data_IF_351935850434
#
_entry.id   IF_351935850434
#
_cell.length_a   1.000
_cell.length_b   1.000
_cell.length_c   1.000
_cell.angle_alpha   90.00
_cell.angle_beta   90.00
_cell.angle_gamma   90.00
#
_symmetry.space_group_name_H-M   'P 1'
#
loop_
_entity.id
_entity.type
_entity.pdbx_description
1 polymer ?
#
# COMPACT_ATOMS: atom_id res chain seq x y z
N UNK A 1 0.75 1.65 -20.01
CA UNK A 1 1.14 2.30 -19.07
C UNK A 1 0.02 2.18 -17.54
N UNK A 2 0.46 1.53 -16.39
CA UNK A 2 -0.01 1.06 -15.54
C UNK A 2 -0.59 2.23 -15.08
N UNK A 3 -2.19 1.96 -14.53
CA UNK A 3 -2.73 3.41 -14.04
C UNK A 3 -2.66 3.51 -12.74
N UNK A 4 -2.16 3.02 -12.11
CA UNK A 4 -1.80 2.42 -10.73
C UNK A 4 -0.38 3.21 -10.15
N UNK A 5 0.03 3.82 -9.72
CA UNK A 5 1.38 3.77 -9.17
C UNK A 5 0.95 3.86 -7.93
N UNK A 6 1.91 3.61 -6.99
CA UNK A 6 2.55 3.84 -6.05
C UNK A 6 3.54 4.40 -5.48
N UNK A 7 3.45 5.46 -4.39
CA UNK A 7 4.72 6.82 -4.13
C UNK A 7 4.16 6.75 -2.57
N UNK A 8 5.85 6.38 -1.88
CA UNK A 8 7.43 5.69 -2.69
C UNK A 8 7.05 3.99 -2.86
N UNK A 9 7.61 4.21 -4.09
CA UNK A 9 7.57 2.71 -5.08
C UNK A 9 8.00 1.71 -4.07
N UNK A 10 9.00 1.75 -2.50
CA UNK A 10 9.86 0.89 -2.28
C UNK A 10 9.41 1.63 -0.54
N UNK A 11 9.45 0.35 0.39
CA UNK A 11 8.71 0.49 1.78
C UNK A 11 10.52 0.50 2.51
N UNK A 12 10.56 1.42 3.36
CA UNK A 12 12.48 0.79 4.18
C UNK A 12 12.00 1.21 5.46
N UNK A 13 11.21 -0.07 6.34
CA UNK A 13 10.63 -0.15 7.67
C UNK A 13 12.07 -0.86 8.46
N UNK A 14 12.27 -0.38 9.46
CA UNK A 14 13.53 -0.90 10.66
C UNK A 14 13.17 -2.11 10.82
N UNK A 15 14.10 -3.49 10.98
CA UNK A 15 13.21 -4.35 12.11
C UNK A 15 13.05 -4.18 12.97
N UNK A 16 13.32 -3.55 13.56
CA UNK A 16 12.70 -2.83 15.51
C UNK A 16 11.34 -2.52 15.29
N UNK A 17 11.09 -2.31 14.39
CA UNK A 17 9.52 -1.74 14.54
C UNK A 17 9.28 -0.65 13.65
N UNK A 18 8.12 -0.36 12.53
CA UNK A 18 8.42 0.83 12.57
C UNK A 18 6.89 1.24 11.31
N UNK A 19 6.04 1.93 10.51
CA UNK A 19 5.54 1.92 9.84
C UNK A 19 5.70 3.26 8.16
N UNK A 20 5.71 2.86 7.53
CA UNK A 20 5.27 3.26 6.02
C UNK A 20 4.27 3.76 5.96
N UNK A 21 3.72 4.66 5.23
CA UNK A 21 2.46 5.19 4.29
C UNK A 21 2.86 5.49 3.02
N UNK A 22 2.17 4.71 1.95
CA UNK A 22 2.65 5.06 0.50
C UNK A 22 1.10 5.58 -0.25
N UNK A 23 1.45 6.24 -0.92
CA UNK A 23 0.27 6.69 -1.56
C UNK A 23 -0.07 5.71 -3.03
N UNK A 24 -0.90 5.12 -3.09
CA UNK A 24 -1.59 4.70 -4.01
C UNK A 24 -2.70 5.73 -5.04
N UNK A 25 -2.15 5.75 -6.47
CA UNK A 25 -2.21 6.97 -7.06
C UNK A 25 -2.65 6.55 -8.02
N UNK A 26 -4.52 6.42 -8.65
CA UNK A 26 -5.13 6.05 -9.56
C UNK A 26 -5.37 7.24 -10.72
N UNK A 27 -4.35 7.14 -11.77
CA UNK A 27 -3.84 8.28 -12.97
C UNK A 27 -5.56 7.84 -14.38
N UNK A 28 -6.19 6.78 -13.66
CA UNK A 28 -7.42 6.07 -14.26
C UNK A 28 -8.58 6.41 -14.67
N UNK A 29 -8.91 6.43 -15.58
CA UNK A 29 -10.76 6.94 -15.87
C UNK A 29 -12.08 5.53 -14.89
N UNK A 30 -11.15 4.69 -14.57
CA UNK A 30 -12.54 3.60 -14.02
C UNK A 30 -11.37 3.20 -12.68
N UNK A 31 -12.72 3.10 -11.44
CA UNK A 31 -12.95 2.34 -10.34
C UNK A 31 -11.88 0.98 -10.39
N UNK A 32 -10.49 1.37 -9.33
CA UNK A 32 -9.34 -0.36 -9.27
C UNK A 32 -9.55 -0.54 -7.95
N UNK A 33 -10.52 -1.92 -8.17
CA UNK A 33 -10.31 -2.99 -6.63
C UNK A 33 -8.35 -3.30 -6.62
N UNK A 34 -7.79 -2.79 -5.75
CA UNK A 34 -6.36 -3.44 -5.37
C UNK A 34 -6.59 -4.23 -4.03
N UNK A 35 -5.55 -5.46 -4.43
CA UNK A 35 -5.24 -6.47 -2.96
C UNK A 35 -3.99 -6.27 -3.09
N UNK A 36 -3.47 -6.25 -1.86
CA UNK A 36 -1.93 -5.88 -1.19
C UNK A 36 -1.81 -7.48 -0.61
N UNK A 37 -0.36 -8.55 -1.28
CA UNK A 37 -0.16 -9.35 -0.91
C UNK A 37 1.33 -8.70 0.09
N UNK A 38 1.20 -9.54 1.14
CA UNK A 38 2.75 -9.62 1.41
C UNK A 38 3.54 -10.95 1.26
N UNK A 39 4.56 -11.16 1.02
CA UNK A 39 5.43 -12.26 1.32
C UNK A 39 5.85 -12.78 2.74
N UNK A 40 6.04 -12.16 3.70
CA UNK A 40 6.00 -12.05 5.19
C UNK A 40 4.95 -11.52 5.91
N UNK A 41 3.91 -12.40 6.01
CA UNK A 41 2.65 -11.63 7.17
C UNK A 41 3.23 -12.03 9.04
N UNK A 42 4.15 -12.60 9.08
CA UNK A 42 4.15 -12.94 10.49
C UNK A 42 4.98 -11.20 10.75
N UNK A 43 5.92 -10.98 10.74
CA UNK A 43 6.46 -9.80 10.83
C UNK A 43 5.70 -7.78 9.80
N UNK A 44 5.32 -8.31 9.04
CA UNK A 44 4.62 -7.27 8.28
C UNK A 44 3.63 -7.00 8.12
N UNK A 45 2.28 -6.24 8.92
CA UNK A 45 1.09 -5.93 8.21
C UNK A 45 0.55 -4.65 7.86
N UNK A 46 -0.18 -5.10 6.95
CA UNK A 46 -0.50 -3.92 6.20
C UNK A 46 -2.22 -3.67 6.29
N UNK A 47 -2.63 -2.44 6.68
CA UNK A 47 -3.96 -1.98 6.57
C UNK A 47 -4.11 -0.45 5.45
N UNK A 48 -4.71 -1.00 4.57
CA UNK A 48 -5.79 -1.65 4.30
C UNK A 48 -5.34 -2.77 3.42
N UNK A 49 -5.71 -4.30 3.47
CA UNK A 49 -5.30 -5.44 2.65
C UNK A 49 -5.85 -5.32 1.42
N UNK A 50 -7.05 -4.81 1.24
CA UNK A 50 -7.99 -4.82 0.08
C UNK A 50 -8.79 -3.26 0.53
N UNK A 51 -8.94 -2.80 -1.13
CA UNK A 51 -10.09 -1.58 -1.30
C UNK A 51 -10.01 -1.41 -2.60
N UNK A 52 -10.71 -0.35 -2.97
CA UNK A 52 -10.79 0.74 -4.09
C UNK A 52 -10.26 2.03 -3.98
N UNK A 53 -9.79 1.93 -5.32
CA UNK A 53 -9.67 3.56 -5.52
C UNK A 53 -10.36 4.31 -6.64
N UNK A 54 -11.03 5.29 -6.32
CA UNK A 54 -11.49 5.73 -7.13
C UNK A 54 -10.39 6.76 -8.73
N UNK A 55 -11.50 6.71 -9.58
CA UNK A 55 -10.92 7.53 -10.42
C UNK A 55 -10.04 8.84 -10.34
N UNK A 56 -9.02 9.12 -10.24
CA UNK A 56 -8.30 10.87 -10.32
C UNK A 56 -8.47 10.74 -8.63
N UNK A 57 -8.46 9.42 -7.96
CA UNK A 57 -8.53 10.02 -6.35
C UNK A 57 -7.06 9.29 -6.23
N UNK A 58 -6.42 9.19 -4.62
CA UNK A 58 -5.24 8.75 -3.82
C UNK A 58 -5.77 8.44 -3.08
N UNK A 59 -5.34 6.84 -2.57
CA UNK A 59 -5.22 6.42 -1.30
C UNK A 59 -4.28 6.43 -0.80
N UNK A 60 -4.07 6.22 0.44
CA UNK A 60 -3.11 5.89 1.41
C UNK A 60 -3.45 4.45 1.98
N UNK A 61 -2.14 3.52 1.95
CA UNK A 61 -1.69 2.49 2.42
C UNK A 61 -0.84 2.54 3.33
N UNK A 62 -0.73 2.18 4.76
CA UNK A 62 -0.31 1.33 5.41
C UNK A 62 0.62 0.51 5.42
N UNK A 63 1.83 0.27 5.84
CA UNK A 63 2.85 -0.75 5.76
C UNK A 63 3.41 -0.94 6.92
N UNK A 64 2.94 -1.35 7.91
CA UNK A 64 3.92 -1.76 9.61
C UNK A 64 4.42 -2.75 9.93
N UNK A 65 5.68 -3.08 10.30
CA UNK A 65 6.19 -4.06 11.13
C UNK A 65 5.36 -4.20 12.14
N UNK A 66 4.46 -5.10 12.72
CA UNK A 66 4.50 -5.54 13.96
C UNK A 66 5.56 -6.39 14.15
N UNK A 67 6.68 -5.40 15.32
CA UNK A 67 7.43 -6.32 16.18
C UNK A 67 6.44 -7.12 17.69
N UNK A 68 6.37 -8.05 18.09
CA UNK A 68 5.47 -8.76 18.74
C UNK A 68 5.36 -8.21 20.50
#
# INVERSE_FOLDING_TARGET
>A
MAALAADPPAAQVPAAGGASTHNLVNSGASRLAFKVKSSNNNEYRLKPVFGFVVTCFSTNYCFFISNF
#
